data_IF_586534188107
#
_entry.id   IF_586534188107
#
_cell.length_a   1.000
_cell.length_b   1.000
_cell.length_c   1.000
_cell.angle_alpha   90.00
_cell.angle_beta   90.00
_cell.angle_gamma   90.00
#
_symmetry.space_group_name_H-M   'P 1'
#
loop_
_entity.id
_entity.type
_entity.pdbx_description
1 polymer ?
#
# COMPACT_ATOMS: atom_id res chain seq x y z
N UNK A 1 6.12 -6.79 -15.22
CA UNK A 1 5.20 -7.86 -14.76
C UNK A 1 4.27 -8.07 -13.61
N UNK A 2 3.13 -7.88 -13.78
CA UNK A 2 1.96 -7.35 -12.76
C UNK A 2 0.84 -8.77 -13.42
N UNK A 3 0.86 -9.11 -14.33
CA UNK A 3 -0.34 -10.49 -14.31
C UNK A 3 0.37 -11.74 -14.01
N UNK A 4 1.80 -12.13 -13.17
CA UNK A 4 2.13 -12.89 -12.84
C UNK A 4 2.75 -13.03 -11.33
N UNK A 5 2.44 -14.33 -10.67
CA UNK A 5 1.84 -15.38 -10.84
C UNK A 5 0.33 -15.32 -11.03
N UNK A 6 -0.83 -16.06 -11.47
CA UNK A 6 -2.05 -15.91 -11.28
C UNK A 6 -2.30 -16.77 -10.48
N UNK A 7 -3.24 -16.53 -9.51
CA UNK A 7 -3.84 -17.03 -8.79
C UNK A 7 -5.56 -17.51 -8.17
N UNK A 8 -5.83 -18.34 -7.63
CA UNK A 8 -7.53 -18.16 -7.55
C UNK A 8 -7.65 -17.50 -5.93
N UNK A 9 -8.79 -16.91 -6.02
CA UNK A 9 -8.95 -16.35 -4.65
C UNK A 9 -10.09 -17.31 -4.58
N UNK A 10 -9.82 -17.85 -3.02
CA UNK A 10 -10.78 -18.78 -2.11
C UNK A 10 -11.96 -18.74 -1.87
N UNK A 11 -12.58 -17.24 -2.20
CA UNK A 11 -13.83 -16.64 -1.64
C UNK A 11 -14.41 -17.19 -2.89
N UNK A 12 -14.38 -16.06 -3.85
CA UNK A 12 -14.70 -15.53 -5.09
C UNK A 12 -14.86 -16.99 -6.35
N UNK A 13 -13.82 -17.55 -6.13
CA UNK A 13 -12.85 -18.68 -7.19
C UNK A 13 -12.78 -18.05 -8.27
N UNK A 14 -12.56 -16.48 -7.86
CA UNK A 14 -11.68 -15.65 -9.70
C UNK A 14 -10.30 -15.72 -9.38
N UNK A 15 -9.74 -15.95 -10.91
CA UNK A 15 -8.65 -16.22 -11.14
C UNK A 15 -8.19 -14.63 -11.14
N UNK A 16 -6.91 -14.56 -10.47
CA UNK A 16 -6.25 -13.10 -10.33
C UNK A 16 -4.86 -12.70 -10.11
N UNK A 17 -4.21 -11.95 -10.41
CA UNK A 17 -2.78 -11.82 -10.54
C UNK A 17 -2.52 -11.77 -8.61
N UNK A 18 -1.37 -12.31 -8.15
CA UNK A 18 -1.35 -12.19 -7.31
C UNK A 18 -0.95 -10.79 -5.79
N UNK A 19 -0.83 -10.11 -6.99
CA UNK A 19 -0.83 -8.57 -6.83
C UNK A 19 -2.07 -7.89 -6.21
N UNK A 20 -2.97 -8.39 -6.74
CA UNK A 20 -4.64 -7.90 -6.26
C UNK A 20 -5.22 -9.13 -5.40
N UNK A 21 -4.30 -9.86 -4.84
CA UNK A 21 -4.78 -10.75 -3.61
C UNK A 21 -3.92 -10.80 -2.18
N UNK A 22 -4.85 -10.87 -0.82
CA UNK A 22 -4.02 -10.70 0.09
C UNK A 22 -3.98 -12.51 0.13
N UNK A 23 -2.77 -12.70 0.71
CA UNK A 23 -2.37 -13.84 1.19
C UNK A 23 -2.40 -13.75 2.97
N UNK A 24 -3.19 -15.24 3.55
CA UNK A 24 -3.06 -15.72 5.11
C UNK A 24 -2.58 -16.86 4.88
N UNK A 25 -1.52 -16.82 6.10
CA UNK A 25 -1.04 -17.88 6.67
C UNK A 25 -1.63 -19.02 8.05
N UNK A 26 -1.48 -19.60 8.47
CA UNK A 26 -1.87 -20.05 9.98
C UNK A 26 -0.82 -20.29 10.59
N UNK A 27 -0.88 -19.88 12.02
CA UNK A 27 -0.28 -19.63 13.00
C UNK A 27 -1.00 -20.20 14.34
N UNK A 28 -0.23 -20.71 15.09
CA UNK A 28 -0.63 -21.01 16.12
C UNK A 28 -0.69 -20.16 17.25
N UNK A 29 -1.59 -20.07 17.76
CA UNK A 29 -1.46 -18.59 19.13
C UNK A 29 -0.64 -19.48 20.07
N UNK A 30 0.80 -18.43 21.06
CA UNK A 30 1.56 -19.12 22.21
C UNK A 30 1.08 -19.40 23.23
N UNK A 31 -0.27 -18.73 23.68
CA UNK A 31 -0.87 -19.10 24.81
C UNK A 31 -2.00 -20.10 24.76
N UNK A 32 -3.27 -20.26 23.98
CA UNK A 32 -3.97 -20.75 23.62
C UNK A 32 -3.81 -22.28 22.77
N UNK A 33 -2.72 -22.41 22.55
CA UNK A 33 -1.81 -23.42 21.23
C UNK A 33 -3.59 -23.53 20.03
N UNK A 34 -4.24 -22.42 19.98
CA UNK A 34 -5.47 -22.69 18.73
C UNK A 34 -4.75 -22.10 17.76
N UNK A 35 -5.12 -22.36 16.34
CA UNK A 35 -4.85 -21.56 15.25
C UNK A 35 -5.12 -20.58 14.47
N UNK A 36 -4.78 -19.63 14.29
CA UNK A 36 -5.29 -18.66 13.52
C UNK A 36 -4.84 -18.18 11.88
N UNK A 37 -5.88 -17.81 11.35
CA UNK A 37 -5.83 -17.11 10.42
C UNK A 37 -4.76 -16.12 10.29
N UNK A 38 -3.64 -15.82 9.95
CA UNK A 38 -2.93 -14.60 9.77
C UNK A 38 -2.95 -13.97 8.57
N UNK A 39 -2.86 -12.80 7.73
CA UNK A 39 -2.61 -11.99 6.83
C UNK A 39 -0.65 -12.47 6.31
N UNK A 40 -0.49 -12.92 5.52
CA UNK A 40 0.88 -12.45 5.39
C UNK A 40 1.62 -11.53 5.26
N UNK A 41 2.68 -11.36 6.32
CA UNK A 41 3.11 -9.86 5.87
C UNK A 41 3.28 -9.01 7.37
N UNK A 42 2.43 -9.71 7.54
CA UNK A 42 2.16 -8.86 9.41
C UNK A 42 3.36 -9.15 10.46
N UNK A 43 3.78 -10.20 10.31
CA UNK A 43 5.19 -10.34 11.71
C UNK A 43 6.62 -10.79 10.65
N UNK A 44 6.29 -10.24 9.62
CA UNK A 44 7.89 -9.93 8.33
C UNK A 44 9.03 -8.90 9.32
N UNK A 45 9.44 -8.98 10.24
CA UNK A 45 10.35 -7.94 10.36
C UNK A 45 10.96 -7.05 9.15
N UNK A 46 10.23 -6.29 9.31
CA UNK A 46 10.77 -5.57 7.87
C UNK A 46 12.06 -4.83 8.07
N UNK A 47 13.17 -5.30 6.99
CA UNK A 47 13.86 -4.20 6.58
C UNK A 47 13.34 -2.78 6.07
N UNK A 48 13.53 -1.58 5.95
CA UNK A 48 13.03 -0.76 5.89
C UNK A 48 13.20 -0.58 4.03
N UNK A 49 12.72 0.20 3.10
CA UNK A 49 13.24 0.30 1.66
C UNK A 49 14.80 0.85 2.01
N UNK A 50 15.56 0.57 3.08
CA UNK A 50 17.00 0.58 2.71
C UNK A 50 17.96 -0.43 2.34
N UNK A 51 17.18 -1.56 2.29
CA UNK A 51 18.39 -2.81 1.72
C UNK A 51 17.75 -3.71 0.81
N UNK A 52 16.53 -3.07 0.19
CA UNK A 52 16.27 -3.68 -1.23
C UNK A 52 16.93 -3.09 -2.46
N UNK A 53 17.58 -2.15 -2.26
CA UNK A 53 17.75 -1.50 -3.39
C UNK A 53 19.92 -1.35 -2.63
N UNK A 54 20.43 -2.24 -2.44
CA UNK A 54 21.78 -2.40 -2.68
C UNK A 54 22.81 -2.31 -4.15
N UNK A 55 22.79 -1.22 -4.82
CA UNK A 55 24.28 -0.76 -5.38
C UNK A 55 23.78 -0.42 -7.01
N UNK A 56 22.85 0.62 -6.71
CA UNK A 56 22.89 2.18 -7.65
C UNK A 56 23.18 3.12 -7.60
N UNK A 57 24.73 3.79 -7.69
CA UNK A 57 24.41 5.11 -7.86
C UNK A 57 23.90 5.39 -9.10
N UNK A 58 22.26 6.41 -8.69
CA UNK A 58 21.81 7.31 -9.72
C UNK A 58 22.58 8.70 -9.84
N UNK A 59 23.20 8.34 -11.00
CA UNK A 59 24.20 9.85 -12.03
C UNK A 59 22.86 9.58 -12.82
N UNK A 60 21.91 10.94 -12.36
CA UNK A 60 20.27 11.85 -13.58
C UNK A 60 21.36 11.99 -14.33
N UNK A 61 21.68 11.25 -15.77
CA UNK A 61 21.61 11.83 -17.40
C UNK A 61 21.43 11.06 -18.27
N UNK A 62 20.20 11.71 -19.44
CA UNK A 62 19.67 10.89 -20.50
C UNK A 62 19.86 10.63 -21.43
N UNK A 63 20.91 9.71 -21.72
CA UNK A 63 20.98 9.41 -23.42
C UNK A 63 21.28 8.04 -23.51
N UNK A 64 21.08 7.29 -24.00
CA UNK A 64 22.06 6.13 -25.58
C UNK A 64 21.54 4.43 -24.68
N UNK A 65 20.45 4.06 -25.71
CA UNK A 65 20.35 2.68 -26.11
C UNK A 65 21.45 2.30 -26.17
N UNK A 66 21.71 0.45 -25.85
CA UNK A 66 21.96 -0.48 -26.51
C UNK A 66 21.92 -1.70 -25.78
N UNK A 67 20.91 -2.48 -27.12
CA UNK A 67 20.88 -3.88 -26.59
C UNK A 67 22.03 -5.27 -26.14
N UNK A 68 21.82 -5.89 -25.34
CA UNK A 68 22.30 -7.06 -25.53
C UNK A 68 21.49 -8.18 -24.63
N UNK A 69 21.70 -9.30 -25.36
CA UNK A 69 20.82 -10.50 -24.62
C UNK A 69 22.13 -11.24 -24.16
N UNK A 70 21.15 -12.05 -23.15
CA UNK A 70 22.45 -13.46 -22.97
C UNK A 70 21.51 -14.28 -21.54
N UNK A 71 21.55 -15.27 -22.08
CA UNK A 71 20.77 -16.48 -21.74
C UNK A 71 21.56 -17.01 -20.43
N UNK A 72 20.82 -17.66 -19.40
CA UNK A 72 21.44 -18.62 -18.72
C UNK A 72 20.69 -19.51 -17.26
N UNK A 73 20.29 -20.17 -16.79
CA UNK A 73 19.91 -20.83 -15.71
C UNK A 73 20.25 -20.82 -14.67
N UNK A 74 19.85 -21.43 -13.31
CA UNK A 74 19.93 -22.52 -12.40
C UNK A 74 20.35 -21.97 -11.10
N UNK A 75 19.73 -22.67 -10.30
CA UNK A 75 19.61 -22.71 -9.06
C UNK A 75 20.87 -22.65 -8.25
N UNK A 76 21.16 -22.11 -6.82
CA UNK A 76 21.86 -22.87 -5.89
C UNK A 76 21.58 -22.70 -4.19
N UNK A 77 20.79 -22.97 -3.72
CA UNK A 77 20.88 -23.01 -2.11
C UNK A 77 22.07 -23.09 -1.67
N UNK A 78 22.45 -22.03 -0.35
CA UNK A 78 22.78 -22.53 0.23
C UNK A 78 22.53 -21.72 1.65
N UNK A 79 22.59 -22.62 2.52
CA UNK A 79 22.15 -22.38 3.49
C UNK A 79 23.42 -21.84 4.59
N UNK A 80 23.38 -20.73 5.43
CA UNK A 80 24.14 -20.61 6.37
C UNK A 80 23.73 -20.02 7.72
N UNK A 81 23.31 -20.72 8.96
CA UNK A 81 23.20 -20.22 10.28
C UNK A 81 24.16 -19.77 10.57
N UNK A 82 23.85 -18.72 11.53
CA UNK A 82 23.81 -19.31 12.93
C UNK A 82 23.46 -17.23 13.55
N UNK A 83 22.65 -17.26 14.72
CA UNK A 83 22.45 -16.29 15.70
C UNK A 83 21.44 -16.80 16.58
N UNK A 84 21.73 -17.28 17.68
CA UNK A 84 21.40 -17.89 19.17
C UNK A 84 20.30 -16.73 19.75
N UNK A 85 19.14 -16.55 19.87
CA UNK A 85 18.19 -15.62 20.68
C UNK A 85 16.91 -16.38 20.71
N UNK A 86 16.60 -17.11 21.85
CA UNK A 86 15.43 -17.75 22.02
C UNK A 86 14.40 -16.88 22.28
N UNK A 87 14.08 -16.79 21.17
CA UNK A 87 12.43 -16.40 20.97
C UNK A 87 11.83 -17.38 20.38
N UNK A 88 10.67 -18.83 21.28
CA UNK A 88 10.22 -19.61 20.47
C UNK A 88 9.56 -19.52 19.15
N UNK A 89 10.57 -19.51 18.07
CA UNK A 89 9.57 -19.34 17.00
C UNK A 89 8.23 -19.78 16.36
N UNK A 90 7.37 -18.98 16.73
CA UNK A 90 5.94 -19.47 16.31
C UNK A 90 6.54 -20.49 15.06
N UNK A 91 5.76 -21.82 14.91
CA UNK A 91 5.56 -22.69 13.89
C UNK A 91 4.48 -22.05 13.05
N UNK A 92 5.11 -20.99 12.22
CA UNK A 92 3.79 -20.83 10.68
C UNK A 92 4.20 -22.23 10.28
N UNK A 93 2.69 -22.21 9.65
CA UNK A 93 2.29 -23.22 8.31
C UNK A 93 2.30 -22.58 7.12
N UNK A 94 3.21 -22.71 6.72
CA UNK A 94 3.23 -22.18 4.74
C UNK A 94 2.21 -22.60 4.14
N UNK A 95 0.86 -22.26 4.51
CA UNK A 95 -0.29 -22.33 3.26
C UNK A 95 -0.89 -21.02 3.06
N UNK A 96 -0.41 -20.52 1.68
CA UNK A 96 -1.45 -19.07 1.40
C UNK A 96 -2.64 -19.55 0.91
N UNK A 97 -3.32 -19.42 1.74
CA UNK A 97 -4.76 -18.63 1.48
C UNK A 97 -4.82 -17.41 0.90
N UNK A 98 -5.37 -17.12 -0.45
CA UNK A 98 -5.77 -16.04 -1.33
C UNK A 98 -7.17 -15.68 -0.98
N UNK A 99 -7.07 -14.20 -0.99
CA UNK A 99 -8.51 -13.62 -0.49
C UNK A 99 -8.20 -12.49 -1.75
N UNK A 100 -9.34 -11.94 -2.45
CA UNK A 100 -9.18 -11.00 -3.57
C UNK A 100 -9.13 -9.52 -1.92
N UNK A 101 -8.23 -9.16 -2.53
CA UNK A 101 -7.35 -7.67 -1.51
C UNK A 101 -8.85 -6.41 -1.74
N UNK A 102 -9.63 -6.50 -1.00
CA UNK A 102 -11.04 -5.91 -0.76
C UNK A 102 -11.47 -5.52 0.66
N UNK A 103 -11.58 -4.50 1.01
CA UNK A 103 -12.00 -4.42 2.68
C UNK A 103 -13.45 -4.62 2.57
N UNK A 104 -14.28 -4.32 1.95
CA UNK A 104 -15.89 -4.97 1.70
C UNK A 104 -16.14 -6.05 1.63
N UNK A 105 -15.05 -6.90 1.32
CA UNK A 105 -15.14 -8.15 1.09
C UNK A 105 -14.75 -9.05 2.25
N UNK A 106 -13.71 -8.81 2.68
CA UNK A 106 -13.34 -9.44 4.42
C UNK A 106 -14.06 -8.92 5.56
N UNK A 107 -14.81 -7.46 5.51
CA UNK A 107 -15.94 -7.10 6.50
C UNK A 107 -16.54 -8.05 6.27
N UNK A 108 -16.99 -8.48 5.30
CA UNK A 108 -18.06 -9.29 5.15
C UNK A 108 -18.10 -10.60 5.71
N UNK A 109 -16.78 -11.12 6.33
CA UNK A 109 -16.30 -12.26 6.57
C UNK A 109 -17.07 -12.60 8.07
N UNK A 110 -17.08 -11.30 8.99
CA UNK A 110 -17.85 -11.43 10.33
C UNK A 110 -19.49 -10.59 10.24
N UNK A 111 -19.87 -10.35 9.26
CA UNK A 111 -21.05 -9.70 9.40
C UNK A 111 -22.29 -10.76 8.80
N UNK A 112 -23.08 -10.73 9.62
CA UNK A 112 -24.21 -12.24 9.70
C UNK A 112 -25.01 -11.16 8.49
N UNK A 113 -25.36 -12.39 7.57
CA UNK A 113 -26.53 -11.83 6.31
C UNK A 113 -25.79 -11.10 5.29
N UNK A 114 -24.25 -10.97 4.83
CA UNK A 114 -23.29 -10.99 4.04
C UNK A 114 -23.40 -12.08 3.29
N UNK A 115 -23.70 -11.73 1.50
CA UNK A 115 -22.80 -13.16 0.90
C UNK A 115 -21.74 -13.95 1.17
N UNK A 116 -20.58 -13.10 1.98
CA UNK A 116 -19.72 -13.36 1.93
C UNK A 116 -19.02 -14.15 3.52
N UNK A 117 -20.87 -13.95 4.33
CA UNK A 117 -20.40 -14.48 5.79
C UNK A 117 -19.74 -15.85 5.93
N UNK A 118 -18.92 -16.02 7.04
CA UNK A 118 -18.22 -17.26 6.67
C UNK A 118 -17.07 -17.54 5.97
N UNK A 119 -16.93 -16.40 5.10
CA UNK A 119 -15.88 -16.73 3.87
C UNK A 119 -14.86 -18.00 4.36
N UNK A 120 -13.73 -17.40 6.25
CA UNK A 120 -13.06 -17.85 5.90
C UNK A 120 -12.93 -19.12 6.40
N UNK A 121 -14.00 -19.74 5.88
CA UNK A 121 -14.31 -21.64 6.03
C UNK A 121 -13.90 -21.79 4.36
N UNK A 122 -14.08 -20.93 3.27
CA UNK A 122 -13.69 -21.28 1.73
C UNK A 122 -12.65 -21.22 1.94
N UNK A 123 -11.78 -20.60 2.46
CA UNK A 123 -10.61 -20.89 2.38
C UNK A 123 -9.74 -22.15 2.77
N UNK A 124 -10.30 -22.83 3.59
CA UNK A 124 -9.95 -24.09 4.44
C UNK A 124 -10.32 -24.91 3.19
N UNK A 125 -11.02 -24.97 2.10
CA UNK A 125 -11.82 -25.45 1.09
C UNK A 125 -10.50 -26.41 -0.30
N UNK A 126 -9.15 -25.62 -0.23
CA UNK A 126 -8.22 -25.76 -1.06
C UNK A 126 -7.75 -27.56 -0.48
N UNK A 127 -7.92 -28.51 -0.96
CA UNK A 127 -7.29 -30.19 -1.07
C UNK A 127 -5.81 -29.77 -0.36
N UNK A 128 -4.68 -28.75 -0.77
CA UNK A 128 -3.78 -28.80 -0.39
C UNK A 128 -3.53 -28.15 0.88
N UNK A 129 -4.35 -27.90 1.50
CA UNK A 129 -4.22 -27.24 3.03
C UNK A 129 -5.01 -28.04 3.91
N UNK A 130 -3.65 -28.22 4.80
CA UNK A 130 -3.89 -29.34 6.09
C UNK A 130 -5.56 -29.28 6.84
N UNK A 131 -5.90 -30.61 6.98
CA UNK A 131 -7.27 -30.32 8.08
C UNK A 131 -7.40 -29.55 9.14
N UNK A 132 -6.34 -29.01 9.97
CA UNK A 132 -5.90 -27.29 11.13
C UNK A 132 -6.53 -26.07 10.23
N UNK A 133 -6.91 -26.50 9.05
CA UNK A 133 -7.15 -24.69 8.53
C UNK A 133 -8.73 -24.48 8.57
N UNK A 134 -9.37 -25.93 9.13
CA UNK A 134 -10.84 -25.97 8.96
C UNK A 134 -11.12 -25.66 10.38
N UNK A 135 -10.14 -25.67 10.73
CA UNK A 135 -10.68 -25.24 12.78
C UNK A 135 -9.78 -23.81 13.14
N UNK A 136 -8.86 -23.59 12.26
CA UNK A 136 -8.63 -22.28 12.41
C UNK A 136 -9.26 -20.79 12.60
N UNK A 137 -9.15 -20.10 14.14
CA UNK A 137 -9.58 -18.90 14.06
C UNK A 137 -9.75 -17.83 13.06
N UNK A 138 -10.74 -17.16 12.65
CA UNK A 138 -10.89 -15.73 12.35
C UNK A 138 -11.05 -14.53 13.42
N UNK A 139 -10.06 -13.66 13.13
CA UNK A 139 -10.51 -12.75 13.91
C UNK A 139 -11.49 -11.62 13.40
N UNK A 140 -12.34 -11.08 14.13
CA UNK A 140 -13.63 -10.56 13.93
C UNK A 140 -13.45 -9.06 12.81
N UNK A 141 -12.53 -8.62 13.41
CA UNK A 141 -11.75 -7.59 12.98
C UNK A 141 -10.52 -7.34 11.98
N UNK A 142 -10.41 -8.25 11.56
CA UNK A 142 -9.44 -8.52 10.34
C UNK A 142 -9.10 -7.64 9.36
N UNK A 143 -10.11 -6.99 8.54
CA UNK A 143 -10.60 -6.37 7.74
C UNK A 143 -9.52 -4.92 8.07
N UNK A 144 -10.23 -4.47 8.86
CA UNK A 144 -9.48 -3.48 9.91
C UNK A 144 -7.94 -3.35 10.12
N UNK A 145 -7.46 -4.44 10.93
CA UNK A 145 -5.80 -4.88 11.56
C UNK A 145 -5.41 -4.72 10.07
N UNK A 146 -5.98 -5.27 8.82
CA UNK A 146 -5.00 -5.48 7.13
C UNK A 146 -4.89 -3.83 6.34
N UNK A 147 -6.06 -3.26 7.18
CA UNK A 147 -5.99 -2.02 6.35
C UNK A 147 -5.17 -0.97 7.35
N UNK A 148 -5.14 -0.85 8.74
CA UNK A 148 -4.24 -0.08 9.59
C UNK A 148 -2.61 -0.62 9.20
N UNK A 149 -2.58 -1.86 9.67
CA UNK A 149 -0.96 -1.70 8.64
C UNK A 149 -0.39 -1.59 7.43
N UNK A 150 -1.35 -1.52 6.36
CA UNK A 150 -1.16 -1.05 5.07
C UNK A 150 -0.59 0.38 5.42
N UNK A 151 -1.94 1.07 6.19
CA UNK A 151 -1.66 2.63 6.40
C UNK A 151 -0.44 2.90 6.96
N UNK A 152 -0.10 2.49 7.64
CA UNK A 152 1.22 2.36 8.45
C UNK A 152 2.41 2.42 8.03
N UNK A 153 2.71 0.88 7.19
CA UNK A 153 3.48 0.58 6.07
C UNK A 153 3.50 1.76 5.04
N UNK A 154 2.64 2.50 4.91
CA UNK A 154 2.82 3.51 3.77
C UNK A 154 3.60 4.95 4.59
N UNK A 155 2.90 4.68 5.75
CA UNK A 155 3.36 6.60 6.34
C UNK A 155 4.75 5.94 6.63
N UNK A 156 5.20 4.99 7.48
CA UNK A 156 6.93 4.66 7.62
C UNK A 156 7.04 5.03 6.40
N UNK A 157 7.02 4.35 5.16
CA UNK A 157 7.83 4.83 3.90
C UNK A 157 7.73 5.99 3.81
N UNK A 158 6.75 6.85 3.25
CA UNK A 158 6.81 8.15 3.24
C UNK A 158 7.81 8.65 4.24
N UNK A 159 7.96 9.00 5.33
CA UNK A 159 8.43 9.43 6.35
C UNK A 159 10.00 9.13 5.93
N UNK A 160 10.46 8.10 5.89
CA UNK A 160 11.70 7.62 5.17
C UNK A 160 12.08 8.31 4.20
N UNK A 161 11.43 8.41 3.33
CA UNK A 161 11.59 8.90 1.81
C UNK A 161 12.00 10.73 2.29
N UNK A 162 11.01 11.07 2.98
CA UNK A 162 10.66 12.48 3.43
C UNK A 162 12.02 13.14 4.20
N UNK A 163 12.59 11.94 5.06
CA UNK A 163 14.04 12.43 5.92
C UNK A 163 15.20 12.03 4.67
N UNK A 164 14.92 11.37 3.84
CA UNK A 164 16.44 11.44 2.74
C UNK A 164 16.29 12.58 2.03
N UNK A 165 14.84 13.10 2.26
CA UNK A 165 15.07 14.66 1.22
C UNK A 165 15.43 15.52 1.77
N UNK A 166 15.23 15.26 3.16
CA UNK A 166 15.24 16.54 4.12
C UNK A 166 17.31 16.60 4.53
N UNK A 167 17.53 15.08 5.00
CA UNK A 167 19.34 15.15 5.58
C UNK A 167 20.02 14.81 4.18
N UNK A 168 19.99 14.32 3.26
CA UNK A 168 21.03 13.83 1.99
C UNK A 168 20.34 14.69 0.77
N UNK A 169 19.74 15.68 0.70
CA UNK A 169 19.17 16.52 -0.27
C UNK A 169 18.49 15.65 -1.36
N UNK A 170 17.70 14.48 -1.69
CA UNK A 170 17.37 13.74 -2.08
C UNK A 170 16.27 14.36 -2.97
N UNK A 171 15.71 14.26 -3.86
CA UNK A 171 14.48 14.92 -4.45
C UNK A 171 13.54 13.62 -4.79
N UNK A 172 12.92 12.90 -4.30
CA UNK A 172 11.73 11.88 -3.98
C UNK A 172 10.56 11.91 -3.87
N UNK A 173 10.25 13.10 -3.02
CA UNK A 173 9.11 14.19 -2.71
C UNK A 173 9.41 15.46 -2.99
N UNK A 174 8.87 16.07 -3.89
CA UNK A 174 8.63 17.68 -4.09
C UNK A 174 7.25 18.45 -3.70
N UNK A 175 7.43 19.48 -3.61
CA UNK A 175 6.24 19.85 -3.18
C UNK A 175 5.50 21.09 -4.52
N UNK A 176 4.73 20.68 -5.02
CA UNK A 176 4.37 21.37 -6.12
C UNK A 176 3.72 23.12 -6.11
N UNK A 177 4.77 23.78 -6.40
CA UNK A 177 4.46 25.11 -6.38
C UNK A 177 4.01 26.06 -7.80
N UNK A 178 5.15 25.18 -8.80
CA UNK A 178 4.57 25.23 -10.48
C UNK A 178 4.35 24.22 -10.91
N UNK A 179 3.65 24.11 -11.72
CA UNK A 179 3.03 23.02 -12.45
C UNK A 179 3.93 22.55 -13.45
N UNK A 180 4.83 23.72 -14.27
CA UNK A 180 5.90 23.35 -15.43
C UNK A 180 7.05 23.20 -14.38
N UNK A 181 7.24 23.19 -13.50
CA UNK A 181 8.67 22.65 -12.46
C UNK A 181 8.54 21.43 -12.49
N UNK A 182 7.15 21.01 -12.18
CA UNK A 182 6.52 19.15 -12.05
C UNK A 182 6.55 18.25 -13.37
N UNK A 183 6.63 19.50 -14.10
CA UNK A 183 6.47 19.12 -15.54
C UNK A 183 7.84 18.23 -16.58
N UNK A 184 9.18 18.61 -15.64
CA UNK A 184 10.15 18.07 -16.22
C UNK A 184 10.59 16.77 -15.44
N UNK A 185 9.55 16.17 -14.35
CA UNK A 185 9.52 14.51 -13.74
C UNK A 185 8.29 14.09 -14.39
N UNK A 186 8.80 13.69 -15.69
CA UNK A 186 7.27 12.66 -16.87
C UNK A 186 7.43 11.31 -16.05
N UNK A 187 8.84 10.71 -15.64
CA UNK A 187 8.79 9.16 -15.60
C UNK A 187 8.67 9.15 -14.00
N UNK A 188 7.74 8.03 -13.98
CA UNK A 188 7.33 7.42 -12.84
C UNK A 188 6.70 8.16 -11.92
N UNK A 189 5.96 8.92 -11.95
CA UNK A 189 5.89 10.33 -10.90
C UNK A 189 4.44 9.63 -10.56
N UNK A 190 3.76 9.79 -9.29
CA UNK A 190 2.52 10.22 -8.92
C UNK A 190 2.00 11.15 -7.63
N UNK A 191 1.05 11.75 -7.98
CA UNK A 191 0.55 12.86 -7.30
C UNK A 191 0.36 12.48 -5.83
N UNK A 192 0.63 12.96 -4.11
CA UNK A 192 0.34 12.95 -2.97
C UNK A 192 -0.72 14.18 -3.27
N UNK A 193 -1.83 13.86 -2.88
CA UNK A 193 -2.46 15.34 -2.08
C UNK A 193 -2.84 15.69 -0.54
N UNK A 194 -2.25 16.08 0.22
CA UNK A 194 -2.57 16.11 1.86
C UNK A 194 -4.01 17.17 1.96
N UNK A 195 -4.23 18.27 1.21
CA UNK A 195 -5.34 18.94 1.44
C UNK A 195 -4.57 20.12 1.72
N UNK A 196 -5.26 21.75 2.34
CA UNK A 196 -4.57 22.26 3.14
C UNK A 196 -4.41 22.12 4.49
N UNK A 197 -3.22 22.08 4.81
CA UNK A 197 -2.60 21.91 6.75
C UNK A 197 -3.23 22.90 6.94
N UNK A 198 -4.61 22.80 7.68
CA UNK A 198 -4.89 23.37 8.67
C UNK A 198 -3.91 23.93 9.91
N UNK A 199 -3.96 25.07 10.06
CA UNK A 199 -3.10 25.95 11.36
C UNK A 199 -4.91 25.38 12.05
N UNK A 200 -4.45 25.53 14.04
CA UNK A 200 -5.53 25.97 14.75
C UNK A 200 -6.40 26.57 14.73
N UNK A 201 -7.48 25.93 14.76
CA UNK A 201 -8.93 26.81 15.60
C UNK A 201 -9.69 27.30 14.28
N UNK A 202 -10.66 26.97 14.21
CA UNK A 202 -12.36 27.43 14.04
C UNK A 202 -13.16 26.17 14.41
N UNK A 203 -14.03 26.58 15.37
CA UNK A 203 -15.16 25.63 15.65
C UNK A 203 -16.62 26.43 15.04
N UNK A 204 -17.88 25.34 14.50
CA UNK A 204 -18.47 26.07 14.37
C UNK A 204 -19.20 27.47 13.40
N UNK A 205 -20.27 27.36 12.26
CA UNK A 205 -20.64 28.37 11.95
C UNK A 205 -21.54 27.74 10.64
N UNK A 206 -22.67 27.36 10.80
CA UNK A 206 -23.57 27.06 9.56
C UNK A 206 -24.08 28.53 8.92
N UNK A 207 -23.67 28.76 7.57
CA UNK A 207 -24.06 29.84 6.80
C UNK A 207 -23.78 29.03 5.29
N UNK A 208 -25.02 28.74 4.66
CA UNK A 208 -24.92 28.62 3.12
C UNK A 208 -24.39 30.48 2.46
N UNK A 209 -23.65 30.84 1.74
CA UNK A 209 -24.00 31.54 0.64
C UNK A 209 -23.98 31.25 -0.56
N UNK A 210 -25.33 31.89 -1.32
CA UNK A 210 -25.69 32.17 -2.62
C UNK A 210 -24.99 33.22 -3.04
N UNK A 211 -23.86 32.73 -4.22
CA UNK A 211 -23.33 33.83 -5.11
C UNK A 211 -22.01 32.94 -5.75
N UNK A 212 -21.66 33.42 -7.18
CA UNK A 212 -20.72 32.48 -7.10
C UNK A 212 -18.83 33.23 -7.56
N UNK A 213 -17.98 32.55 -7.80
CA UNK A 213 -16.90 32.46 -7.85
C UNK A 213 -16.01 32.39 -5.94
N UNK A 214 -15.88 31.55 -5.97
CA UNK A 214 -15.06 30.68 -5.06
C UNK A 214 -14.38 28.87 -5.24
N UNK A 215 -13.70 28.68 -6.04
CA UNK A 215 -13.81 27.52 -6.06
C UNK A 215 -13.53 26.48 -5.04
N UNK A 216 -14.83 26.16 -4.70
CA UNK A 216 -14.56 24.89 -3.56
C UNK A 216 -13.97 23.46 -3.37
N UNK A 217 -12.63 23.48 -2.74
CA UNK A 217 -11.92 22.82 -2.54
C UNK A 217 -12.50 21.39 -2.95
N UNK A 218 -12.12 20.87 -4.08
CA UNK A 218 -12.21 19.81 -4.73
C UNK A 218 -11.47 18.83 -4.15
N UNK A 219 -11.51 18.05 -2.83
CA UNK A 219 -11.31 17.09 -2.45
C UNK A 219 -11.18 16.22 -3.72
N UNK A 220 -10.23 15.35 -4.17
CA UNK A 220 -9.95 14.68 -5.39
C UNK A 220 -10.39 13.31 -5.06
N UNK A 221 -11.10 12.73 -6.04
CA UNK A 221 -11.84 11.54 -6.14
C UNK A 221 -11.10 10.52 -6.08
N UNK A 222 -12.38 9.46 -6.08
CA UNK A 222 -11.02 7.83 -5.84
C UNK A 222 -10.54 7.55 -7.60
N UNK A 223 -9.59 7.59 -7.52
CA UNK A 223 -8.99 7.50 -8.97
C UNK A 223 -8.80 8.60 -9.76
N UNK A 224 -8.50 10.00 -9.37
CA UNK A 224 -8.00 10.74 -9.60
C UNK A 224 -6.67 11.11 -10.46
N UNK A 225 -7.05 11.73 -11.50
CA UNK A 225 -5.82 11.56 -12.34
C UNK A 225 -5.14 13.47 -12.46
N UNK A 226 -3.88 13.49 -12.77
CA UNK A 226 -3.50 15.03 -12.95
C UNK A 226 -2.61 15.03 -14.16
N UNK A 227 -2.89 15.56 -15.44
CA UNK A 227 -2.13 16.09 -16.59
C UNK A 227 -0.84 17.07 -16.10
N UNK A 228 0.08 16.82 -16.82
CA UNK A 228 0.97 17.65 -16.71
C UNK A 228 1.21 18.35 -17.93
N UNK A 229 1.61 19.44 -16.99
CA UNK A 229 1.30 21.36 -18.84
C UNK A 229 -0.38 20.73 -19.64
N UNK A 230 -1.05 19.68 -19.34
CA UNK A 230 -2.40 19.65 -20.02
C UNK A 230 -2.42 19.00 -20.83
N UNK A 231 -1.25 17.88 -21.02
CA UNK A 231 -1.38 17.00 -22.05
C UNK A 231 -1.21 15.17 -21.41
N UNK A 232 -2.35 15.01 -21.75
CA UNK A 232 -2.91 13.80 -21.52
C UNK A 232 -2.03 12.52 -21.21
N UNK A 233 -0.99 12.87 -22.34
CA UNK A 233 0.39 11.58 -22.54
C UNK A 233 0.75 11.50 -21.48
N UNK A 234 0.60 12.70 -20.46
CA UNK A 234 1.21 12.83 -19.29
C UNK A 234 0.62 12.26 -17.90
N UNK A 235 -0.74 11.95 -18.23
CA UNK A 235 -1.63 11.73 -17.02
C UNK A 235 -0.90 10.93 -15.31
N UNK A 236 -1.02 11.36 -14.87
CA UNK A 236 -0.73 10.64 -13.22
C UNK A 236 -1.67 10.37 -12.84
N UNK A 237 -1.56 9.39 -11.36
CA UNK A 237 -2.86 9.40 -10.45
C UNK A 237 -2.28 10.37 -9.45
N UNK A 238 -3.41 10.50 -8.82
CA UNK A 238 -3.31 11.61 -7.35
C UNK A 238 -4.21 10.95 -6.29
N UNK A 239 -2.80 10.62 -5.43
CA UNK A 239 -3.62 9.83 -3.85
C UNK A 239 -4.18 10.76 -3.19
N UNK A 240 -5.11 10.86 -2.96
CA UNK A 240 -5.54 10.84 -1.50
C UNK A 240 -5.35 11.11 -0.26
N UNK A 241 -4.16 11.23 0.33
CA UNK A 241 -3.54 10.96 1.80
C UNK A 241 -4.68 11.16 2.37
N UNK A 242 -5.37 12.16 2.80
CA UNK A 242 -6.14 11.96 3.86
C UNK A 242 -7.48 10.49 4.10
N UNK A 243 -7.66 10.23 2.65
CA UNK A 243 -8.74 9.18 2.46
C UNK A 243 -7.90 7.86 2.72
N UNK A 244 -6.72 7.76 2.09
CA UNK A 244 -6.11 6.23 2.13
C UNK A 244 -5.44 5.98 3.51
N UNK A 245 -4.86 7.21 4.04
CA UNK A 245 -3.93 7.03 5.44
C UNK A 245 -4.55 6.99 6.25
N UNK A 246 -5.68 8.31 6.40
CA UNK A 246 -6.71 8.55 7.79
C UNK A 246 -6.17 9.62 8.43
N UNK A 247 -7.07 10.09 9.12
CA UNK A 247 -6.43 11.37 9.76
C UNK A 247 -5.58 11.36 11.09
N UNK A 248 -5.41 10.45 11.85
CA UNK A 248 -4.34 9.98 12.63
C UNK A 248 -2.54 9.80 12.34
N UNK A 249 -2.75 9.10 10.79
CA UNK A 249 -1.52 8.70 10.39
C UNK A 249 -1.41 10.15 9.39
N UNK A 250 -1.94 10.70 8.87
CA UNK A 250 -2.15 12.25 8.12
C UNK A 250 -1.61 13.00 9.49
N UNK A 251 -2.08 13.67 10.12
CA UNK A 251 -1.31 14.14 11.32
C UNK A 251 -0.18 13.61 12.01
N UNK A 252 -0.08 12.82 11.99
CA UNK A 252 2.18 12.36 11.74
C UNK A 252 2.63 12.45 11.38
N UNK A 253 2.19 12.06 10.11
CA UNK A 253 3.04 12.83 8.50
C UNK A 253 3.26 13.70 8.47
N UNK A 254 2.57 14.95 8.55
CA UNK A 254 2.13 16.23 8.51
C UNK A 254 3.58 16.85 10.05
N UNK A 255 3.47 16.06 11.45
CA UNK A 255 4.30 16.34 12.36
C UNK A 255 5.70 16.27 12.56
N UNK A 256 5.67 15.01 12.06
CA UNK A 256 7.08 14.66 11.58
C UNK A 256 7.98 14.72 10.92
N UNK A 257 7.76 15.35 9.42
CA UNK A 257 8.20 15.45 8.07
C UNK A 257 7.79 17.29 8.05
N UNK A 258 9.33 18.11 8.20
CA UNK A 258 9.59 19.13 8.60
C UNK A 258 8.83 19.30 6.84
N UNK A 259 9.16 18.72 5.50
CA UNK A 259 8.43 19.05 3.99
C UNK A 259 7.29 18.78 3.95
N UNK A 260 6.06 17.77 4.61
CA UNK A 260 5.65 17.99 4.20
C UNK A 260 4.36 18.12 5.11
N UNK A 261 4.61 19.13 6.68
CA UNK A 261 4.10 20.20 7.29
C UNK A 261 3.44 20.80 6.67
N UNK A 262 3.83 21.85 5.93
CA UNK A 262 3.24 23.01 4.83
C UNK A 262 2.68 22.38 3.44
N UNK A 263 1.72 22.27 2.51
CA UNK A 263 1.46 22.13 1.57
C UNK A 263 0.48 21.45 1.36
N UNK A 264 -0.36 21.42 -0.14
CA UNK A 264 -1.04 20.84 -0.58
C UNK A 264 -1.24 19.39 -1.32
N UNK A 265 0.23 19.59 -2.50
CA UNK A 265 0.19 18.71 -3.08
C UNK A 265 1.82 18.59 -3.20
N UNK A 266 1.92 17.34 -3.80
CA UNK A 266 3.38 16.89 -3.75
C UNK A 266 3.62 15.62 -5.02
N UNK A 267 4.84 16.07 -5.17
CA UNK A 267 4.94 14.78 -6.16
C UNK A 267 6.37 13.97 -6.02
N UNK A 268 5.86 12.71 -6.05
CA UNK A 268 6.69 10.87 -5.59
C UNK A 268 7.23 10.84 -6.66
N UNK A 269 8.38 10.59 -7.40
CA UNK A 269 9.55 10.62 -7.93
C UNK A 269 10.65 9.59 -7.71
N UNK A 270 11.04 9.58 -9.18
CA UNK A 270 12.43 8.14 -9.37
C UNK A 270 11.93 6.85 -8.55
N UNK A 271 12.80 5.71 -8.84
CA UNK A 271 12.84 4.50 -8.69
C UNK A 271 12.77 3.96 -7.40
N UNK A 272 12.89 4.39 -6.51
CA UNK A 272 13.22 4.31 -4.91
C UNK A 272 11.73 4.47 -4.34
N UNK A 273 10.75 5.71 -4.81
CA UNK A 273 9.64 5.83 -4.74
C UNK A 273 8.43 4.87 -5.16
N UNK A 274 9.03 4.13 -6.31
CA UNK A 274 8.16 3.11 -6.88
C UNK A 274 7.60 2.09 -6.50
N UNK A 275 8.13 1.55 -5.00
CA UNK A 275 7.64 0.72 -3.87
C UNK A 275 6.07 1.60 -3.33
N UNK A 276 6.53 2.79 -2.98
CA UNK A 276 5.59 3.56 -2.11
C UNK A 276 4.38 3.84 -3.23
N UNK A 277 4.95 4.21 -4.35
CA UNK A 277 3.55 3.86 -5.20
C UNK A 277 2.78 3.07 -5.50
N UNK A 278 3.16 1.76 -5.63
CA UNK A 278 2.72 0.59 -5.93
C UNK A 278 1.99 0.31 -4.72
N UNK A 279 2.56 0.47 -3.20
CA UNK A 279 1.89 0.29 -2.48
C UNK A 279 0.48 1.55 -2.34
N UNK A 280 0.85 2.45 -2.59
CA UNK A 280 -0.69 3.39 -2.17
C UNK A 280 -1.84 3.21 -3.43
N UNK A 281 -1.22 2.78 -4.76
CA UNK A 281 -2.13 2.25 -5.58
C UNK A 281 -2.76 0.80 -5.14
N UNK A 282 -1.93 -0.19 -4.61
CA UNK A 282 -2.70 -1.37 -3.88
C UNK A 282 -3.69 -0.91 -2.77
N UNK A 283 -3.37 -0.18 -2.08
CA UNK A 283 -4.36 -0.12 -0.76
C UNK A 283 -5.88 1.08 -1.33
N UNK A 284 -5.31 1.79 -2.43
CA UNK A 284 -6.68 2.74 -3.02
C UNK A 284 -7.58 1.48 -3.59
N UNK A 285 -6.81 0.18 -4.49
CA UNK A 285 -7.61 -0.82 -4.56
C UNK A 285 -8.45 -1.66 -3.38
N UNK A 286 -7.87 -1.70 -2.67
CA UNK A 286 -8.59 -2.30 -1.54
C UNK A 286 -9.47 -2.11 -0.56
N UNK A 287 -8.76 -0.31 -0.82
CA UNK A 287 -10.40 0.08 -0.52
C UNK A 287 -11.08 0.70 -1.07
N UNK A 288 -11.21 0.33 -2.49
CA UNK A 288 -12.17 0.51 -3.24
C UNK A 288 -14.06 0.31 -3.22
N UNK A 289 -14.77 1.33 -3.17
CA UNK A 289 -15.91 1.37 -2.92
C UNK A 289 -16.26 1.06 -5.01
N UNK A 290 -16.78 -0.21 -5.35
CA UNK A 290 -17.87 -0.15 -6.44
C UNK A 290 -19.16 -0.45 -6.57
N UNK A 291 -19.57 0.90 -6.27
CA UNK A 291 -20.96 1.44 -6.40
C UNK A 291 -21.36 0.24 -7.76
N UNK A 292 -21.95 -0.67 -7.97
CA UNK A 292 -22.50 -1.55 -8.94
C UNK A 292 -22.12 -1.08 -10.15
N UNK A 293 -21.35 -1.92 -10.71
CA UNK A 293 -21.22 -1.91 -12.12
C UNK A 293 -21.88 -3.11 -12.51
#
# INVERSE_FOLDING_TARGET
MLATPVRLCGVTRTPLPKAMLQSFGLVRHPETNQVWWIPEGVDSQRKPASEVSGGAEEADDPSSAATQEGTGDEATTVADGNSAGTSEKQTRYRYPAHVLARLDLMEGFAKMGNRYYNGQKRLATNPHIPPLAKTANWRPDMDGVILDQRRRHILDDLLYLSKLCEEHGRKYIIRVTDAKYAATYVHRAAFLWLGEGKASGSEEGNQEPIGEAGKAEIDPEQYATLDIDGDTTTTRPVYNLPKLLGPANVARLRSESSMLKEGRLFLLRSQRSGIVNKKLWSLQGFMATFTNL
#
